data_IF_235740817309
#
_entry.id   IF_235740817309
#
_cell.length_a   1.000
_cell.length_b   1.000
_cell.length_c   1.000
_cell.angle_alpha   90.00
_cell.angle_beta   90.00
_cell.angle_gamma   90.00
#
_symmetry.space_group_name_H-M   'P 1'
#
loop_
_entity.id
_entity.type
_entity.pdbx_description
1 polymer ?
#
# COMPACT_ATOMS: atom_id res chain seq x y z
N UNK A 1 2.14 7.31 23.50
CA UNK A 1 3.93 7.06 22.90
C UNK A 1 4.05 8.87 23.55
N UNK A 2 5.48 8.76 24.08
CA UNK A 2 5.79 9.79 24.76
C UNK A 2 6.49 11.07 23.70
N UNK A 3 6.42 12.36 24.10
CA UNK A 3 7.05 13.46 23.39
C UNK A 3 8.65 12.91 22.53
N UNK A 4 9.54 12.49 23.30
CA UNK A 4 10.68 12.07 22.96
C UNK A 4 10.46 11.05 21.45
N UNK A 5 9.53 10.41 21.83
CA UNK A 5 9.32 8.94 20.66
C UNK A 5 8.83 9.36 19.69
N UNK A 6 8.17 10.55 19.51
CA UNK A 6 7.63 11.77 18.94
C UNK A 6 8.82 12.30 17.77
N UNK A 7 9.72 12.90 18.57
CA UNK A 7 10.84 13.89 17.89
C UNK A 7 11.56 12.91 17.35
N UNK A 8 11.98 11.57 18.13
CA UNK A 8 13.26 10.35 17.51
C UNK A 8 11.88 9.82 15.75
N UNK A 9 11.11 10.04 16.31
CA UNK A 9 10.08 9.57 14.74
C UNK A 9 10.58 10.09 13.61
N UNK A 10 10.15 11.60 14.38
CA UNK A 10 10.18 12.79 13.56
C UNK A 10 12.38 12.87 12.75
N UNK A 11 12.94 13.16 13.66
CA UNK A 11 14.52 13.23 13.15
C UNK A 11 14.93 11.64 12.68
N UNK A 12 14.21 10.33 12.48
CA UNK A 12 14.24 9.77 12.02
C UNK A 12 13.81 10.15 10.26
N UNK A 13 12.80 10.05 10.47
CA UNK A 13 11.63 10.49 9.23
C UNK A 13 12.84 12.21 8.24
N UNK A 14 13.27 12.70 8.52
CA UNK A 14 13.96 13.83 8.43
C UNK A 14 15.50 13.68 7.60
N UNK A 15 15.79 12.46 7.77
CA UNK A 15 16.93 11.58 7.49
C UNK A 15 16.73 11.05 5.98
N UNK A 16 15.52 10.88 5.74
CA UNK A 16 15.14 10.40 4.19
C UNK A 16 15.65 8.72 3.87
N UNK A 17 16.08 9.16 2.48
CA UNK A 17 16.88 7.58 2.07
C UNK A 17 18.17 7.21 2.74
N UNK A 18 18.87 8.75 3.64
CA UNK A 18 19.69 8.42 4.07
C UNK A 18 19.60 7.13 5.62
N UNK A 19 18.48 7.59 5.97
CA UNK A 19 18.61 6.25 6.92
C UNK A 19 18.85 5.00 6.83
N UNK A 20 19.62 4.53 7.53
CA UNK A 20 20.22 3.30 7.87
C UNK A 20 18.95 1.89 7.99
N UNK A 21 19.60 0.66 7.39
CA UNK A 21 18.18 -0.19 7.71
C UNK A 21 17.39 -0.43 8.83
N UNK A 22 18.81 -0.08 10.31
CA UNK A 22 18.49 -0.37 11.50
C UNK A 22 17.18 0.98 12.09
N UNK A 23 17.85 1.79 11.36
CA UNK A 23 17.09 3.22 11.72
C UNK A 23 15.79 3.53 11.03
N UNK A 24 15.69 2.87 9.49
CA UNK A 24 14.41 2.59 9.19
C UNK A 24 13.23 1.66 10.10
N UNK A 25 14.00 0.72 10.20
CA UNK A 25 13.37 -0.46 11.19
C UNK A 25 12.74 0.20 12.86
N UNK A 26 13.82 1.35 12.97
CA UNK A 26 13.42 2.06 14.48
C UNK A 26 11.94 2.92 13.89
N UNK A 27 12.31 3.47 12.65
CA UNK A 27 11.16 4.37 12.18
C UNK A 27 9.92 3.47 12.52
N UNK A 28 9.55 2.33 11.72
CA UNK A 28 8.36 1.40 11.44
C UNK A 28 7.78 1.13 13.13
N UNK A 29 8.79 1.20 14.00
CA UNK A 29 8.52 0.34 15.33
C UNK A 29 7.53 1.37 15.63
N UNK A 30 8.44 3.03 15.85
CA UNK A 30 7.55 3.89 16.22
C UNK A 30 6.08 4.90 15.63
N UNK A 31 6.12 4.40 14.24
CA UNK A 31 5.21 4.57 13.63
C UNK A 31 3.75 3.73 13.67
N UNK A 32 4.59 2.46 13.98
CA UNK A 32 3.42 1.49 14.06
C UNK A 32 2.91 1.61 15.42
N UNK A 33 3.36 1.79 16.39
CA UNK A 33 3.15 2.25 17.78
C UNK A 33 2.04 3.61 18.11
N UNK A 34 2.33 4.29 17.11
CA UNK A 34 1.51 5.92 17.04
C UNK A 34 0.77 4.99 16.33
N UNK A 35 0.56 4.40 15.17
CA UNK A 35 -0.65 4.19 14.63
C UNK A 35 -1.78 3.30 15.50
N UNK A 36 -0.85 2.44 16.36
CA UNK A 36 -1.97 1.30 17.03
C UNK A 36 -2.43 2.27 18.41
N UNK A 37 -1.90 3.32 18.76
CA UNK A 37 -2.34 4.24 19.89
C UNK A 37 -3.33 5.15 19.21
N UNK A 38 -3.51 5.93 17.86
CA UNK A 38 -3.93 6.60 17.55
C UNK A 38 -5.33 5.94 17.21
N UNK A 39 -4.93 4.96 16.25
CA UNK A 39 -6.79 3.86 15.85
C UNK A 39 -7.43 3.39 17.20
N UNK A 40 -6.76 2.76 18.29
CA UNK A 40 -7.31 2.69 19.17
C UNK A 40 -8.07 3.53 19.93
N UNK A 41 -7.59 4.85 19.86
CA UNK A 41 -8.04 5.98 20.65
C UNK A 41 -9.23 6.65 19.80
N UNK A 42 -9.36 6.21 18.52
CA UNK A 42 -10.28 6.46 17.56
C UNK A 42 -11.62 5.53 18.13
N UNK A 43 -11.45 4.61 18.98
CA UNK A 43 -12.43 3.41 18.57
C UNK A 43 -12.67 1.86 18.10
N UNK A 44 -11.59 2.10 17.57
CA UNK A 44 -11.34 0.90 16.54
C UNK A 44 -11.00 0.02 17.14
N UNK A 45 -11.48 -1.50 17.15
CA UNK A 45 -11.25 -2.82 18.00
C UNK A 45 -9.51 -3.39 17.75
N UNK A 46 -8.98 -4.12 19.02
CA UNK A 46 -7.51 -4.22 18.71
C UNK A 46 -7.81 -5.47 17.37
N UNK A 47 -8.69 -5.79 17.77
CA UNK A 47 -8.64 -7.04 16.10
C UNK A 47 -8.67 -6.51 14.82
N UNK A 48 -9.36 -5.63 14.97
CA UNK A 48 -9.34 -4.39 13.63
C UNK A 48 -8.29 -4.04 13.34
N UNK A 49 -7.36 -3.29 14.17
CA UNK A 49 -5.63 -2.58 14.20
C UNK A 49 -4.71 -3.77 14.01
N UNK A 50 -4.95 -4.79 14.84
CA UNK A 50 -4.09 -6.17 14.82
C UNK A 50 -4.17 -7.13 13.31
N UNK A 51 -5.50 -6.41 12.50
CA UNK A 51 -5.44 -7.36 10.93
C UNK A 51 -5.36 -5.87 10.01
N UNK A 52 -5.08 -5.02 10.22
CA UNK A 52 -4.68 -3.92 9.15
C UNK A 52 -2.88 -4.08 9.66
N UNK A 53 -2.66 -3.98 10.58
CA UNK A 53 -0.79 -4.05 10.98
C UNK A 53 -0.34 -5.75 10.32
N UNK A 54 -1.07 -6.81 10.50
CA UNK A 54 -0.94 -7.83 10.05
C UNK A 54 -0.48 -8.25 8.11
N UNK A 55 -1.61 -7.15 7.38
CA UNK A 55 -2.12 -6.71 6.05
C UNK A 55 -0.26 -6.31 5.69
N UNK A 56 -0.35 -4.83 6.67
CA UNK A 56 0.80 -3.90 6.01
C UNK A 56 2.29 -4.51 6.21
N UNK A 57 2.45 -5.35 7.38
CA UNK A 57 3.57 -6.41 7.86
C UNK A 57 3.45 -7.62 6.25
N UNK A 58 2.76 -8.05 6.19
CA UNK A 58 2.76 -9.11 4.57
C UNK A 58 2.20 -8.77 3.07
N UNK A 59 2.25 -7.40 3.18
CA UNK A 59 1.94 -6.51 1.69
C UNK A 59 3.57 -5.92 1.86
N UNK A 60 4.27 -5.07 2.59
CA UNK A 60 5.43 -4.49 2.22
C UNK A 60 6.55 -5.16 2.71
N UNK A 61 6.69 -5.83 3.79
CA UNK A 61 8.35 -6.92 4.34
C UNK A 61 8.45 -8.12 3.92
N UNK A 62 6.93 -8.95 3.27
CA UNK A 62 6.87 -10.27 3.01
C UNK A 62 6.43 -10.36 1.21
N UNK A 63 6.73 -11.21 0.66
CA UNK A 63 6.20 -11.64 -0.56
C UNK A 63 4.55 -12.10 -0.46
N UNK A 64 4.24 -11.62 -1.91
CA UNK A 64 3.12 -12.88 -1.91
C UNK A 64 3.38 -14.35 -2.20
N UNK A 65 1.96 -15.15 -1.40
CA UNK A 65 2.30 -16.43 -1.62
C UNK A 65 3.11 -16.90 -3.38
N UNK A 66 4.40 -17.59 -2.87
CA UNK A 66 5.34 -17.56 -4.43
C UNK A 66 5.14 -19.25 -4.86
N UNK A 67 4.72 -20.27 -3.75
CA UNK A 67 4.86 -21.58 -4.28
C UNK A 67 3.21 -21.96 -4.58
N UNK A 68 2.93 -22.62 -5.33
CA UNK A 68 1.60 -23.26 -6.07
C UNK A 68 0.83 -24.41 -5.07
N UNK A 69 1.53 -24.66 -3.90
CA UNK A 69 0.77 -25.30 -3.04
C UNK A 69 1.42 -25.19 -1.30
N UNK A 70 0.71 -26.02 -0.30
CA UNK A 70 0.51 -25.27 0.97
C UNK A 70 2.16 -26.42 1.35
N UNK A 71 2.40 -25.75 2.01
CA UNK A 71 3.73 -26.65 2.66
C UNK A 71 2.84 -27.26 4.23
N UNK A 72 1.65 -26.72 4.46
CA UNK A 72 1.45 -26.93 5.93
C UNK A 72 -0.26 -28.25 5.34
N UNK A 73 -0.84 -27.93 4.52
CA UNK A 73 -1.33 -29.31 3.77
C UNK A 73 -1.68 -29.38 2.09
N UNK A 74 -0.77 -30.44 1.71
CA UNK A 74 -0.90 -31.17 0.98
C UNK A 74 -1.63 -30.79 -0.36
N UNK A 75 -1.38 -30.34 -1.92
CA UNK A 75 -2.63 -30.46 -3.02
C UNK A 75 -3.77 -29.31 -2.35
N UNK A 76 -3.85 -28.14 -1.31
CA UNK A 76 -4.75 -27.20 -1.09
C UNK A 76 -4.21 -25.86 -2.53
N UNK A 77 -4.56 -25.62 -2.92
CA UNK A 77 -4.92 -24.38 -3.61
C UNK A 77 -4.26 -23.47 -2.58
N UNK A 78 -3.32 -22.71 -2.89
CA UNK A 78 -2.97 -21.79 -1.90
C UNK A 78 -3.80 -20.50 -1.38
N UNK A 79 -3.99 -20.16 -0.41
CA UNK A 79 -5.09 -18.54 -0.12
C UNK A 79 -3.43 -17.86 0.44
N UNK A 80 -3.81 -16.80 0.67
CA UNK A 80 -2.86 -15.66 1.58
C UNK A 80 -2.45 -15.79 3.03
N UNK A 81 -3.46 -17.18 3.78
CA UNK A 81 -3.29 -17.44 4.91
C UNK A 81 -2.20 -18.61 5.23
N UNK A 82 -1.84 -19.72 3.89
CA UNK A 82 -1.36 -20.63 3.76
C UNK A 82 0.22 -20.65 4.10
N UNK A 83 0.78 -19.41 4.59
CA UNK A 83 1.86 -19.37 4.72
C UNK A 83 3.52 -19.43 4.38
N UNK A 84 3.42 -19.44 3.01
CA UNK A 84 4.24 -19.30 2.64
C UNK A 84 4.57 -17.95 1.64
N UNK A 85 4.83 -17.37 2.61
CA UNK A 85 5.55 -15.77 2.21
C UNK A 85 6.96 -15.99 2.94
N UNK A 86 7.81 -15.39 2.44
CA UNK A 86 9.33 -15.15 3.46
C UNK A 86 9.44 -13.88 2.83
N UNK A 87 10.39 -12.71 3.81
CA UNK A 87 10.73 -11.83 3.58
C UNK A 87 11.45 -11.73 2.50
N UNK A 88 11.37 -10.76 1.78
CA UNK A 88 11.65 -9.98 0.62
C UNK A 88 13.36 -10.30 0.32
N UNK A 89 13.41 -9.92 1.25
CA UNK A 89 15.48 -9.42 1.12
C UNK A 89 15.64 -11.03 1.56
N UNK A 90 15.03 -12.25 1.89
CA UNK A 90 15.55 -13.28 1.42
C UNK A 90 15.57 -14.30 0.27
N UNK A 91 15.08 -13.43 -0.97
CA UNK A 91 14.78 -14.12 -2.43
C UNK A 91 16.42 -13.63 -2.69
N UNK A 92 16.64 -14.30 -4.04
CA UNK A 92 17.74 -13.83 -4.79
C UNK A 92 17.77 -11.94 -5.14
N UNK A 93 18.85 -11.48 -5.02
CA UNK A 93 18.72 -10.18 -5.94
C UNK A 93 17.86 -10.09 -7.50
N UNK A 94 17.76 -11.53 -8.28
CA UNK A 94 17.49 -11.40 -9.54
C UNK A 94 16.04 -11.36 -9.48
N UNK A 95 15.80 -12.39 -8.54
CA UNK A 95 13.84 -12.73 -8.26
C UNK A 95 13.67 -11.52 -8.23
N UNK A 96 12.06 -11.48 -8.90
CA UNK A 96 10.70 -10.18 -8.93
C UNK A 96 10.25 -9.69 -7.64
N UNK A 97 10.14 -10.43 -6.76
CA UNK A 97 9.84 -10.52 -5.41
C UNK A 97 11.20 -9.53 -4.49
N UNK A 98 12.13 -10.12 -4.70
CA UNK A 98 13.27 -9.17 -4.12
C UNK A 98 12.69 -7.49 -3.66
N UNK A 99 13.40 -7.03 -2.73
CA UNK A 99 13.92 -6.34 -2.32
C UNK A 99 14.56 -6.20 -1.02
N UNK A 100 15.40 -4.96 -0.51
CA UNK A 100 16.30 -5.00 0.17
C UNK A 100 15.14 -4.61 1.87
N UNK A 101 15.62 -5.05 2.78
CA UNK A 101 15.21 -5.01 4.18
C UNK A 101 14.99 -3.54 4.00
N UNK A 102 15.86 -2.83 4.04
CA UNK A 102 15.30 -1.11 4.00
C UNK A 102 14.26 -0.62 2.74
N UNK A 103 13.99 -1.35 1.47
CA UNK A 103 12.98 -0.79 0.77
C UNK A 103 11.89 -1.40 0.99
N UNK A 104 11.86 -2.40 1.69
CA UNK A 104 10.44 -3.44 1.84
C UNK A 104 10.10 -2.89 3.10
N UNK A 105 10.63 -2.27 4.51
CA UNK A 105 10.31 -1.79 5.27
C UNK A 105 9.82 -0.46 4.98
N UNK A 106 10.64 0.40 4.13
CA UNK A 106 10.08 1.44 3.80
C UNK A 106 8.82 1.75 3.09
N UNK A 107 8.68 0.83 2.33
CA UNK A 107 7.38 0.32 1.78
C UNK A 107 6.02 0.03 2.81
N UNK A 108 6.03 -0.73 3.91
CA UNK A 108 5.21 -1.01 5.05
C UNK A 108 5.29 0.14 5.30
N UNK A 109 5.68 1.00 6.20
CA UNK A 109 5.88 2.51 6.04
C UNK A 109 4.73 3.40 5.47
N UNK A 110 5.05 3.27 4.07
CA UNK A 110 4.94 4.30 3.58
C UNK A 110 2.91 3.69 3.37
N UNK A 111 2.60 2.42 3.82
CA UNK A 111 1.05 1.83 4.11
C UNK A 111 0.66 2.43 5.40
N UNK A 112 1.15 2.14 6.01
CA UNK A 112 0.45 3.09 7.82
C UNK A 112 0.84 4.46 7.44
N UNK A 113 1.79 5.31 6.77
CA UNK A 113 1.26 6.57 6.16
C UNK A 113 -0.15 6.84 5.01
N UNK A 114 -0.17 6.19 4.29
CA UNK A 114 -1.10 5.97 3.57
C UNK A 114 -2.35 5.88 4.12
N UNK A 115 -2.66 4.93 5.24
CA UNK A 115 -3.93 4.70 5.62
C UNK A 115 -4.28 5.39 6.88
N UNK A 116 -3.15 6.26 7.45
CA UNK A 116 -2.74 7.52 8.29
C UNK A 116 -3.70 8.78 7.44
N UNK A 117 -3.78 8.44 6.27
CA UNK A 117 -4.14 9.80 4.74
C UNK A 117 -5.28 9.90 4.69
N UNK A 118 -5.98 8.14 5.06
CA UNK A 118 -7.29 8.03 4.40
C UNK A 118 -8.61 8.55 4.59
N UNK A 119 -9.45 8.93 4.19
CA UNK A 119 -11.00 9.49 4.80
C UNK A 119 -10.93 8.78 6.23
N UNK A 120 -11.57 9.24 7.53
CA UNK A 120 -12.40 8.84 9.04
C UNK A 120 -10.64 7.92 9.68
N UNK A 121 -9.60 8.49 8.84
CA UNK A 121 -8.20 8.36 10.21
C UNK A 121 -8.23 9.54 11.07
N UNK A 122 -7.52 9.56 12.32
CA UNK A 122 -7.84 9.99 13.11
C UNK A 122 -6.57 10.91 12.93
N UNK A 123 -6.59 12.23 13.21
CA UNK A 123 -5.68 13.38 12.80
C UNK A 123 -4.23 12.92 13.78
N UNK A 124 -3.14 13.33 13.24
CA UNK A 124 -1.87 13.44 13.44
C UNK A 124 -1.75 13.98 14.84
N UNK A 125 -0.89 13.64 16.17
CA UNK A 125 -1.12 14.84 17.68
C UNK A 125 -0.27 15.44 17.34
N UNK A 126 0.93 15.65 16.53
CA UNK A 126 2.06 16.98 16.20
C UNK A 126 1.87 16.98 14.50
N UNK A 127 1.57 18.87 14.24
CA UNK A 127 1.87 19.61 12.97
C UNK A 127 2.99 18.56 12.30
N UNK A 128 4.18 18.80 12.88
CA UNK A 128 5.73 18.20 12.01
C UNK A 128 5.45 17.15 11.30
N UNK A 129 4.48 16.01 12.18
CA UNK A 129 4.69 14.61 11.40
C UNK A 129 3.74 14.38 10.37
N UNK A 130 2.83 15.71 9.93
CA UNK A 130 2.45 15.86 8.86
C UNK A 130 2.87 16.22 7.57
N UNK A 131 3.96 16.60 7.54
CA UNK A 131 5.35 16.77 6.52
C UNK A 131 6.65 16.15 6.90
N UNK A 132 6.58 16.03 7.64
CA UNK A 132 8.29 14.69 8.04
C UNK A 132 8.42 13.70 6.99
N UNK A 133 7.21 13.00 6.48
CA UNK A 133 7.20 11.93 6.04
C UNK A 133 6.69 12.21 4.33
N UNK A 134 6.51 13.46 3.93
CA UNK A 134 5.73 13.69 2.28
C UNK A 134 6.89 13.28 1.04
N UNK A 135 7.96 13.08 2.00
CA UNK A 135 9.20 12.32 1.02
C UNK A 135 8.69 11.45 0.64
N UNK A 136 8.11 10.06 1.61
CA UNK A 136 7.95 8.77 1.34
C UNK A 136 6.79 8.47 1.24
N UNK A 137 5.73 9.55 1.38
CA UNK A 137 4.06 9.28 1.36
C UNK A 137 3.63 9.85 -0.04
N UNK A 138 4.45 10.80 -0.79
CA UNK A 138 4.05 11.53 -1.80
C UNK A 138 3.42 12.74 -1.18
N UNK A 139 2.25 12.70 -0.12
CA UNK A 139 1.61 13.81 -0.32
C UNK A 139 1.67 14.21 1.82
N UNK A 140 1.34 14.99 1.69
CA UNK A 140 0.78 15.45 3.15
C UNK A 140 0.16 14.52 4.25
N UNK A 141 0.21 14.30 5.27
CA UNK A 141 -0.58 13.17 6.26
C UNK A 141 -1.52 13.75 6.99
N UNK A 142 -2.70 13.60 5.76
CA UNK A 142 -3.59 13.97 6.79
C UNK A 142 -5.18 13.41 5.97
N UNK A 143 -5.84 13.30 6.87
CA UNK A 143 -7.37 12.48 6.25
C UNK A 143 -7.97 13.19 5.44
N UNK A 144 -8.09 12.01 4.81
CA UNK A 144 -9.08 12.78 3.21
C UNK A 144 -7.48 12.80 1.93
N UNK A 145 -6.15 13.08 2.03
CA UNK A 145 -5.15 13.68 1.10
C UNK A 145 -4.64 12.63 0.52
N UNK A 146 -5.06 11.24 0.68
CA UNK A 146 -4.83 10.14 0.25
C UNK A 146 -5.65 9.65 -0.35
N UNK A 147 -5.77 9.56 -1.87
CA UNK A 147 -6.74 9.18 -3.04
C UNK A 147 -6.19 7.67 -3.48
N UNK A 148 -7.39 6.59 -4.26
CA UNK A 148 -6.78 5.67 -4.42
C UNK A 148 -6.26 5.91 -5.95
N UNK A 149 -4.79 5.03 -6.59
CA UNK A 149 -3.90 5.37 -7.10
C UNK A 149 -4.25 5.46 -9.30
N UNK A 150 -5.65 4.68 -9.11
CA UNK A 150 -6.33 4.11 -10.45
C UNK A 150 -7.53 5.19 -10.58
N UNK A 151 -8.27 4.96 -9.31
CA UNK A 151 -9.95 5.45 -9.68
C UNK A 151 -10.10 7.20 -8.98
N UNK A 152 -9.02 7.51 -8.47
CA UNK A 152 -8.50 8.89 -8.10
C UNK A 152 -9.75 9.42 -6.84
N UNK A 153 -10.05 8.68 -6.05
CA UNK A 153 -11.04 8.35 -5.36
C UNK A 153 -10.64 8.52 -4.07
N UNK A 154 -11.05 9.35 -2.97
CA UNK A 154 -10.51 8.61 -1.41
C UNK A 154 -10.71 7.78 -1.14
N UNK A 155 -9.63 6.88 -0.25
CA UNK A 155 -10.40 5.46 0.06
C UNK A 155 -10.79 6.05 1.81
N UNK A 156 -11.42 4.91 2.04
CA UNK A 156 -12.12 5.40 3.43
C UNK A 156 -11.24 4.24 4.75
N UNK A 157 -10.90 4.82 5.67
CA UNK A 157 -10.22 3.57 6.55
C UNK A 157 -11.10 2.75 6.78
N UNK A 158 -12.00 3.04 7.43
CA UNK A 158 -13.65 2.28 8.98
C UNK A 158 -13.65 1.09 8.03
N UNK A 159 -13.89 1.28 6.51
CA UNK A 159 -14.63 -0.32 5.68
C UNK A 159 -13.11 -0.87 5.99
N UNK A 160 -11.68 0.29 5.44
CA UNK A 160 -10.64 -0.78 5.30
C UNK A 160 -10.03 -1.68 6.27
N UNK A 161 -10.18 -1.17 7.71
CA UNK A 161 -10.13 -1.75 9.07
C UNK A 161 -10.64 -2.70 9.01
N UNK A 162 -12.19 -2.60 9.11
CA UNK A 162 -13.15 -3.93 9.25
C UNK A 162 -12.83 -5.00 7.82
N UNK A 163 -12.38 -4.73 7.09
CA UNK A 163 -12.52 -6.06 5.82
C UNK A 163 -11.04 -5.18 5.24
N UNK A 164 -9.66 -5.84 5.63
CA UNK A 164 -8.67 -5.25 5.07
C UNK A 164 -8.42 -5.96 3.65
N UNK A 165 -8.95 -6.71 2.94
CA UNK A 165 -8.82 -7.01 1.81
C UNK A 165 -9.11 -6.31 1.11
N UNK A 166 -10.17 -5.48 1.29
CA UNK A 166 -10.71 -4.40 0.40
C UNK A 166 -9.30 -3.20 -0.22
N UNK A 167 -8.49 -3.54 0.75
CA UNK A 167 -7.21 -2.39 -0.13
C UNK A 167 -6.48 -3.58 -0.36
N UNK A 168 -5.40 -3.49 -1.51
CA UNK A 168 -4.21 -4.37 -1.77
C UNK A 168 -2.85 -3.44 -1.52
N UNK A 169 -1.88 -4.08 -1.74
CA UNK A 169 -0.52 -3.69 -2.52
C UNK A 169 -0.67 -3.52 -4.09
N UNK A 170 -0.32 -2.45 -4.21
CA UNK A 170 -0.23 -1.85 -6.22
C UNK A 170 0.92 -1.58 -6.44
N UNK A 171 1.25 -1.84 -7.88
CA UNK A 171 2.55 -1.51 -8.35
C UNK A 171 2.36 -0.49 -9.36
N UNK A 172 3.24 0.69 -9.56
CA UNK A 172 2.84 1.35 -10.67
C UNK A 172 3.55 0.71 -12.12
N UNK A 173 4.68 -0.22 -12.09
CA UNK A 173 4.86 -1.07 -12.60
C UNK A 173 4.85 -2.79 -12.12
N UNK A 174 3.75 -3.45 -12.61
CA UNK A 174 3.72 -4.67 -12.04
C UNK A 174 5.24 -5.43 -12.07
N UNK A 175 5.40 -6.37 -11.19
CA UNK A 175 6.48 -6.98 -10.11
C UNK A 175 6.88 -7.94 -11.76
N UNK A 176 5.61 -8.59 -12.38
CA UNK A 176 6.29 -9.67 -13.52
C UNK A 176 6.27 -8.53 -14.75
N UNK A 177 6.28 -7.68 -14.55
CA UNK A 177 6.64 -6.48 -15.88
C UNK A 177 8.15 -6.06 -15.80
N UNK A 178 8.88 -6.21 -14.65
CA UNK A 178 10.37 -5.62 -14.25
C UNK A 178 10.14 -4.55 -13.17
N UNK A 179 8.52 -4.31 -12.54
CA UNK A 179 8.97 -3.30 -11.62
C UNK A 179 9.66 -4.40 -10.25
N UNK A 180 9.75 -3.15 -9.14
CA UNK A 180 10.41 -3.59 -8.36
C UNK A 180 9.62 -3.48 -6.79
N UNK A 181 9.53 -4.11 -5.93
CA UNK A 181 9.27 -3.74 -4.60
C UNK A 181 9.51 -2.49 -3.93
N UNK A 182 9.61 -1.22 -4.33
CA UNK A 182 10.38 -0.35 -3.90
C UNK A 182 9.18 0.94 -3.55
N UNK A 183 9.68 1.87 -2.31
CA UNK A 183 8.76 2.91 -1.67
C UNK A 183 8.22 3.68 -3.01
N UNK A 184 8.93 4.10 -4.49
CA UNK A 184 8.06 4.77 -5.51
C UNK A 184 7.50 4.04 -6.45
N UNK A 185 7.45 2.87 -6.42
CA UNK A 185 6.48 2.03 -7.14
C UNK A 185 5.59 1.32 -6.82
N UNK A 186 5.67 1.31 -5.55
CA UNK A 186 4.26 0.49 -4.33
C UNK A 186 3.33 1.16 -4.12
N UNK A 187 2.20 0.73 -3.64
CA UNK A 187 1.44 1.81 -2.50
C UNK A 187 0.58 0.95 -2.34
N UNK A 188 -0.38 1.41 -1.86
CA UNK A 188 -1.80 0.71 -1.12
C UNK A 188 -2.94 1.11 -2.68
N UNK A 189 -3.86 0.31 -2.40
CA UNK A 189 -4.91 0.63 -3.88
C UNK A 189 -6.45 -0.18 -3.21
N UNK A 190 -7.22 -0.08 -3.91
CA UNK A 190 -8.86 -0.26 -3.80
C UNK A 190 -8.67 -1.89 -4.47
N UNK A 191 -8.88 -3.03 -3.81
CA UNK A 191 -9.33 -3.86 -4.34
C UNK A 191 -9.18 -4.34 -5.65
N UNK A 192 -10.63 -3.62 -6.26
CA UNK A 192 -11.14 -3.06 -7.45
C UNK A 192 -10.58 -2.73 -8.60
N UNK A 193 -9.76 -1.53 -7.76
CA UNK A 193 -8.30 -1.10 -8.49
C UNK A 193 -7.28 -1.68 -9.02
N UNK A 194 -6.99 -3.07 -7.96
CA UNK A 194 -6.22 -3.65 -8.59
C UNK A 194 -6.36 -4.91 -9.48
N UNK A 195 -7.52 -5.22 -9.55
CA UNK A 195 -8.21 -6.00 -10.95
C UNK A 195 -8.13 -5.31 -11.76
N UNK A 196 -8.88 -4.33 -11.85
CA UNK A 196 -8.76 -3.27 -13.00
C UNK A 196 -7.20 -2.99 -13.88
N UNK A 197 -6.27 -3.03 -13.11
CA UNK A 197 -5.13 -2.93 -13.19
C UNK A 197 -4.31 -4.10 -14.09
N UNK A 198 -4.50 -5.05 -12.94
CA UNK A 198 -3.92 -6.74 -13.58
C UNK A 198 -2.46 -6.62 -14.07
N UNK A 199 -2.21 -6.67 -15.02
CA UNK A 199 -0.72 -7.28 -15.26
C UNK A 199 0.15 -6.05 -16.40
N UNK A 200 -1.04 -4.71 -16.56
CA UNK A 200 -0.56 -3.25 -16.79
C UNK A 200 0.27 -2.12 -15.73
N UNK A 201 1.32 -1.54 -16.38
CA UNK A 201 1.35 -0.47 -15.65
C UNK A 201 0.10 0.37 -15.21
N UNK A 202 0.11 1.48 -14.73
CA UNK A 202 -1.09 2.21 -14.47
C UNK A 202 -1.17 3.66 -15.96
N UNK A 203 0.11 3.23 -16.92
CA UNK A 203 0.10 3.96 -17.93
C UNK A 203 -0.84 3.19 -18.75
N UNK A 204 -0.19 1.91 -19.28
CA UNK A 204 -0.91 0.96 -20.11
C UNK A 204 -2.50 1.22 -19.62
N UNK A 205 -2.73 0.98 -18.49
CA UNK A 205 -4.46 0.82 -18.36
C UNK A 205 -5.16 2.24 -18.94
N UNK A 206 -4.74 3.29 -18.08
CA UNK A 206 -5.07 4.19 -19.08
C UNK A 206 -5.36 4.42 -20.56
N UNK A 207 -4.01 4.26 -21.34
CA UNK A 207 -4.24 4.13 -22.61
C UNK A 207 -5.80 3.08 -23.06
N UNK A 208 -5.54 2.05 -22.31
CA UNK A 208 -6.72 1.30 -22.65
C UNK A 208 -8.09 1.38 -22.21
N UNK A 209 -8.21 2.21 -21.06
CA UNK A 209 -9.17 2.93 -20.64
C UNK A 209 -9.85 4.16 -22.16
N UNK A 210 -8.58 4.91 -22.03
CA UNK A 210 -8.95 6.10 -23.58
C UNK A 210 -9.27 5.39 -24.67
N UNK A 211 -8.86 4.41 -25.48
CA UNK A 211 -9.21 3.63 -26.32
C UNK A 211 -10.29 2.73 -26.12
N UNK A 212 -10.89 2.27 -25.74
CA UNK A 212 -12.18 1.55 -25.12
C UNK A 212 -13.34 2.92 -24.88
N UNK A 213 -13.08 4.30 -24.21
CA UNK A 213 -14.33 5.26 -24.77
C UNK A 213 -14.08 6.14 -25.79
N UNK A 214 -13.06 5.63 -26.58
CA UNK A 214 -12.78 6.42 -28.21
C UNK A 214 -13.84 5.22 -29.17
N UNK A 215 -13.51 3.92 -28.68
CA UNK A 215 -13.96 3.02 -29.57
C UNK A 215 -15.58 3.13 -29.52
N UNK A 216 -16.56 3.00 -28.32
CA UNK A 216 -17.65 3.23 -28.02
C UNK A 216 -18.18 4.66 -28.27
N UNK A 217 -17.19 5.83 -28.16
CA UNK A 217 -17.94 6.82 -28.98
C UNK A 217 -18.02 6.87 -30.10
N UNK A 218 -17.24 6.15 -30.51
CA UNK A 218 -17.12 5.80 -32.55
C UNK A 218 -18.00 5.07 -32.94
N UNK A 219 -18.67 4.58 -31.81
CA UNK A 219 -19.85 3.47 -32.55
C UNK A 219 -21.26 4.09 -32.06
N UNK A 220 -21.50 4.77 -30.92
CA UNK A 220 -22.57 5.50 -30.34
C UNK A 220 -22.76 6.31 -31.57
N UNK A 221 -21.44 7.21 -31.96
CA UNK A 221 -21.89 8.21 -33.43
C UNK A 221 -22.83 7.46 -34.76
N UNK A 222 -21.79 6.26 -34.87
CA UNK A 222 -22.63 5.43 -36.01
C UNK A 222 -24.19 4.62 -35.92
N UNK A 223 -24.36 4.56 -34.81
CA UNK A 223 -25.76 3.85 -34.81
C UNK A 223 -26.86 5.09 -34.40
N UNK A 224 -26.28 6.20 -34.38
CA UNK A 224 -27.17 7.65 -34.97
C UNK A 224 -27.61 7.75 -35.95
N UNK A 225 -26.83 7.35 -37.35
CA UNK A 225 -26.75 7.63 -38.58
C UNK A 225 -27.70 6.62 -38.79
N UNK A 226 -28.51 5.60 -38.61
CA UNK A 226 -29.34 4.55 -39.45
C UNK A 226 -30.44 4.42 -39.42
N UNK A 227 -31.06 6.28 -39.41
CA UNK A 227 -32.40 6.22 -38.41
C UNK A 227 -32.90 7.86 -39.30
N UNK A 228 -32.74 8.17 -40.50
CA UNK A 228 -32.98 8.87 -41.43
C UNK A 228 -33.09 8.24 -43.00
#
# INVERSE_FOLDING_TARGET
>A
MTNDQINKLVSLAEKKLEAETTEVVQMWRLLKKLSNEMLLGAGFSEREVKAMHTKFNDAGRRSAPWKAFSQKVPGRPQDGKDGNRMNRWLFEPSHKQYATEKDATLVQIRYYLQALSMISAPKLPVPRLKTAFQWLAGHVIEPGAYEDPIQLIPIDLTPSLKEPRSINSGHLVPLDRGGRHVPENAFLMLHRSNQMQGNMSVKELIELMGQIVQRHSTRAIKGTTIGQ
#
